data_IF_084477272901
#
_entry.id   IF_084477272901
#
_cell.length_a   1.000
_cell.length_b   1.000
_cell.length_c   1.000
_cell.angle_alpha   90.00
_cell.angle_beta   90.00
_cell.angle_gamma   90.00
#
_symmetry.space_group_name_H-M   'P 1'
#
loop_
_entity.id
_entity.type
_entity.pdbx_description
1 polymer ?
#
# COMPACT_ATOMS: atom_id res chain seq x y z
N UNK A 1 -26.87 17.30 12.02
CA UNK A 1 -26.04 17.99 11.44
C UNK A 1 -24.76 17.02 11.41
N UNK A 2 -24.38 17.17 9.88
CA UNK A 2 -23.42 16.44 9.47
C UNK A 2 -21.97 16.98 10.49
N UNK A 3 -21.42 16.08 11.05
CA UNK A 3 -20.46 16.50 11.82
C UNK A 3 -19.29 16.86 10.40
N UNK A 4 -18.45 17.65 11.08
CA UNK A 4 -17.21 18.28 9.58
C UNK A 4 -16.31 17.11 9.43
N UNK A 5 -16.24 16.33 8.67
CA UNK A 5 -15.40 15.23 8.48
C UNK A 5 -13.81 15.66 8.75
N UNK A 6 -12.94 15.18 9.97
CA UNK A 6 -11.82 15.77 10.25
C UNK A 6 -10.73 15.08 9.68
N UNK A 7 -10.35 15.26 8.90
CA UNK A 7 -9.13 13.95 8.47
C UNK A 7 -7.98 14.50 9.80
N UNK A 8 -7.28 13.67 10.16
CA UNK A 8 -6.42 13.65 10.63
C UNK A 8 -5.06 13.48 9.60
N UNK A 9 -4.61 14.48 9.24
CA UNK A 9 -3.76 14.29 8.18
C UNK A 9 -2.21 13.71 8.53
N UNK A 10 -1.98 14.18 9.65
CA UNK A 10 -1.08 13.13 10.36
C UNK A 10 -0.87 11.34 10.97
N UNK A 11 -2.27 11.81 11.02
CA UNK A 11 -2.85 9.87 11.02
C UNK A 11 -2.62 9.27 9.79
N UNK A 12 -2.96 10.00 8.86
CA UNK A 12 -2.82 9.64 7.85
C UNK A 12 -1.61 9.16 7.02
N UNK A 13 -0.57 10.35 7.34
CA UNK A 13 0.69 10.28 7.07
C UNK A 13 1.32 8.55 7.87
N UNK A 14 1.09 8.76 9.12
CA UNK A 14 1.70 7.86 10.03
C UNK A 14 1.09 6.37 9.00
N UNK A 15 -0.02 5.93 8.63
CA UNK A 15 -0.37 4.90 8.35
C UNK A 15 0.07 4.56 6.67
N UNK A 16 0.09 5.56 6.05
CA UNK A 16 1.16 5.33 4.93
C UNK A 16 2.02 5.09 4.89
N UNK A 17 3.16 5.58 5.87
CA UNK A 17 4.21 4.92 6.18
C UNK A 17 4.20 3.66 6.45
N UNK A 18 3.84 2.89 7.76
CA UNK A 18 3.66 1.99 7.74
C UNK A 18 3.28 0.86 6.68
N UNK A 19 2.24 1.39 6.05
CA UNK A 19 1.50 0.07 5.06
C UNK A 19 3.33 0.47 3.96
N UNK A 20 4.07 1.20 3.59
CA UNK A 20 5.10 1.40 2.56
C UNK A 20 5.85 0.08 3.09
N UNK A 21 6.27 0.46 4.47
CA UNK A 21 7.10 -0.46 5.65
C UNK A 21 6.37 -2.29 5.11
N UNK A 22 5.28 -2.16 5.54
CA UNK A 22 4.70 -3.71 5.29
C UNK A 22 4.45 -4.26 3.56
N UNK A 23 4.01 -3.26 3.16
CA UNK A 23 4.48 -4.04 1.13
C UNK A 23 6.08 -4.32 1.26
N UNK A 24 7.28 -3.40 1.48
CA UNK A 24 8.52 -3.94 1.45
C UNK A 24 8.47 -5.24 1.83
N UNK A 25 7.96 -5.38 3.52
CA UNK A 25 7.95 -6.93 4.30
C UNK A 25 7.40 -7.88 3.58
N UNK A 26 6.34 -7.91 2.86
CA UNK A 26 5.60 -8.37 2.14
C UNK A 26 6.39 -9.24 1.08
N UNK A 27 7.35 -8.47 0.16
CA UNK A 27 7.81 -8.59 -1.04
C UNK A 27 8.71 -9.19 -0.71
N UNK A 28 10.03 -8.84 0.18
CA UNK A 28 11.01 -9.86 0.48
C UNK A 28 10.50 -11.34 0.68
N UNK A 29 9.20 -11.31 1.68
CA UNK A 29 8.51 -12.73 2.22
C UNK A 29 8.62 -13.40 1.53
N UNK A 30 7.60 -12.67 0.30
CA UNK A 30 7.42 -13.93 -1.02
C UNK A 30 8.58 -14.18 -1.99
N UNK A 31 9.55 -13.09 -1.86
CA UNK A 31 10.80 -13.58 -3.22
C UNK A 31 11.72 -14.94 -2.21
N UNK A 32 11.59 -14.86 -0.89
CA UNK A 32 12.01 -15.84 0.42
C UNK A 32 11.32 -17.16 0.22
N UNK A 33 9.97 -17.13 0.11
CA UNK A 33 9.21 -18.11 -0.32
C UNK A 33 9.24 -18.94 -1.06
N UNK A 34 9.34 -18.24 -2.44
CA UNK A 34 10.31 -18.25 -3.49
C UNK A 34 11.03 -18.99 -4.38
N UNK A 35 12.45 -18.41 -3.34
CA UNK A 35 13.27 -19.71 -3.31
C UNK A 35 13.40 -20.40 -2.74
N UNK A 36 12.76 -20.79 -1.66
CA UNK A 36 12.96 -21.85 -0.82
C UNK A 36 12.18 -22.89 -1.65
N UNK A 37 11.08 -23.07 -2.06
CA UNK A 37 10.17 -23.70 -3.05
C UNK A 37 10.62 -24.31 -4.23
N UNK A 38 11.11 -23.28 -4.49
CA UNK A 38 12.39 -23.34 -6.00
C UNK A 38 13.45 -24.53 -5.49
N UNK A 39 13.80 -24.35 -4.60
CA UNK A 39 15.12 -25.42 -3.71
C UNK A 39 14.70 -26.54 -3.51
N UNK A 40 13.37 -26.74 -2.89
CA UNK A 40 12.83 -28.06 -2.59
C UNK A 40 11.96 -28.84 -3.65
N UNK A 41 11.56 -27.89 -4.78
CA UNK A 41 11.27 -28.73 -5.78
C UNK A 41 12.27 -28.99 -6.84
N UNK A 42 13.64 -28.85 -6.31
CA UNK A 42 14.43 -29.54 -7.28
C UNK A 42 15.03 -30.75 -6.89
N UNK A 43 14.58 -31.32 -5.70
CA UNK A 43 14.91 -32.98 -5.58
C UNK A 43 13.88 -33.59 -5.75
N UNK A 44 12.54 -32.77 -5.61
CA UNK A 44 10.73 -33.52 -5.31
C UNK A 44 10.16 -33.52 -7.32
N UNK A 45 9.98 -34.83 -7.42
CA UNK A 45 9.76 -35.25 -8.76
C UNK A 45 8.27 -35.91 -8.75
N UNK A 46 7.95 -36.18 -9.77
CA UNK A 46 6.40 -37.16 -10.06
C UNK A 46 5.14 -36.18 -10.09
N UNK A 47 3.94 -36.74 -10.15
CA UNK A 47 2.64 -36.02 -10.51
C UNK A 47 2.38 -35.44 -9.53
N UNK A 48 3.04 -35.55 -7.75
CA UNK A 48 2.22 -34.93 -6.74
C UNK A 48 3.51 -33.55 -6.90
N UNK A 49 4.24 -33.38 -7.26
CA UNK A 49 5.29 -32.00 -7.17
C UNK A 49 5.19 -31.04 -8.30
N UNK A 50 4.54 -31.53 -9.33
CA UNK A 50 3.69 -30.93 -10.67
C UNK A 50 2.58 -30.37 -10.03
N UNK A 51 1.51 -31.16 -9.61
CA UNK A 51 0.27 -30.01 -8.56
C UNK A 51 0.65 -29.29 -7.54
N UNK A 52 1.97 -29.38 -6.94
CA UNK A 52 2.20 -28.51 -6.15
C UNK A 52 3.02 -27.39 -6.48
N UNK A 53 3.61 -27.59 -7.68
CA UNK A 53 3.93 -26.10 -8.16
C UNK A 53 2.77 -25.29 -8.81
N UNK A 54 2.01 -25.87 -9.43
CA UNK A 54 0.51 -25.06 -10.12
C UNK A 54 0.23 -24.48 -9.19
N UNK A 55 -0.03 -24.93 -7.79
CA UNK A 55 -0.89 -24.39 -6.66
C UNK A 55 0.13 -23.28 -6.38
N UNK A 56 1.33 -23.73 -6.29
CA UNK A 56 2.20 -22.58 -5.67
C UNK A 56 2.29 -21.16 -6.43
N UNK A 57 2.33 -22.15 -7.96
CA UNK A 57 2.55 -20.11 -8.73
C UNK A 57 1.10 -19.70 -8.77
N UNK A 58 0.06 -20.56 -8.56
CA UNK A 58 -1.58 -19.72 -8.20
C UNK A 58 -1.26 -18.60 -7.30
N UNK A 59 -0.86 -19.00 -6.00
CA UNK A 59 -0.90 -18.79 -4.98
C UNK A 59 0.36 -17.77 -4.94
N UNK A 60 1.23 -17.66 -5.62
CA UNK A 60 2.29 -16.47 -5.87
C UNK A 60 1.60 -15.20 -6.47
N UNK A 61 1.39 -15.89 -7.92
CA UNK A 61 -0.04 -15.09 -8.49
C UNK A 61 -0.89 -13.77 -7.56
N UNK A 62 -2.08 -14.70 -6.99
CA UNK A 62 -2.30 -14.01 -6.16
C UNK A 62 -2.09 -12.88 -4.35
N UNK A 63 -0.86 -13.93 -4.28
CA UNK A 63 -0.15 -12.90 -2.87
C UNK A 63 0.22 -11.77 -3.33
N UNK A 64 0.58 -11.75 -4.70
CA UNK A 64 1.57 -10.28 -5.23
C UNK A 64 0.40 -9.44 -5.99
N UNK A 65 -0.89 -10.00 -6.03
CA UNK A 65 -1.72 -8.93 -6.50
C UNK A 65 -2.41 -8.67 -5.22
N UNK A 66 -2.21 -8.84 -4.08
CA UNK A 66 -2.47 -8.33 -3.20
C UNK A 66 -1.47 -7.24 -2.47
N UNK A 67 -0.20 -7.67 -2.94
CA UNK A 67 1.26 -6.94 -2.21
C UNK A 67 0.71 -5.77 -2.99
N UNK A 68 0.27 -4.92 -4.06
CA UNK A 68 0.62 -4.38 -4.78
C UNK A 68 -1.23 -3.42 -5.15
N UNK A 69 -2.30 -4.12 -4.76
CA UNK A 69 -3.33 -3.45 -4.43
C UNK A 69 -3.01 -2.39 -2.76
N UNK A 70 -2.51 -3.23 -2.20
CA UNK A 70 -2.06 -2.51 -0.85
C UNK A 70 -1.60 -1.39 -1.22
N UNK A 71 -0.39 -1.00 -1.98
CA UNK A 71 0.36 -0.20 -2.41
C UNK A 71 -0.16 0.72 -3.42
N UNK A 72 -1.33 0.26 -3.96
CA UNK A 72 -2.17 1.41 -4.89
C UNK A 72 -2.75 2.13 -3.76
N UNK A 73 -3.71 1.08 -2.81
CA UNK A 73 -4.29 1.86 -1.28
C UNK A 73 -3.32 2.91 -0.95
N UNK A 74 -2.17 2.68 -0.32
CA UNK A 74 -1.04 3.62 0.42
C UNK A 74 -0.82 4.72 -1.17
N UNK A 75 -0.57 4.51 -1.77
CA UNK A 75 -0.20 5.75 -3.15
C UNK A 75 -1.65 6.50 -3.01
N UNK A 76 -3.09 6.25 -3.14
CA UNK A 76 -4.21 6.46 -3.06
C UNK A 76 -4.47 7.88 -2.11
N UNK A 77 -4.04 7.40 -0.75
CA UNK A 77 -4.13 7.90 0.56
C UNK A 77 -3.32 8.86 0.58
N UNK A 78 -1.61 8.97 0.23
CA UNK A 78 -1.08 9.75 -0.39
C UNK A 78 -1.46 11.30 -0.83
N UNK A 79 -1.92 10.82 -1.96
CA UNK A 79 -2.44 11.68 -3.13
C UNK A 79 -3.60 12.55 -2.43
N UNK A 80 -4.40 11.71 -1.62
CA UNK A 80 -5.59 12.31 -0.63
C UNK A 80 -5.04 13.54 -0.12
N UNK A 81 -3.99 12.87 0.78
CA UNK A 81 -3.33 13.11 1.84
C UNK A 81 -2.52 15.27 1.08
N UNK A 82 -2.02 14.85 0.36
CA UNK A 82 -1.54 16.36 -0.47
C UNK A 82 -2.11 17.03 -0.99
N UNK A 83 -3.51 16.42 -1.44
CA UNK A 83 -4.65 17.55 -2.29
C UNK A 83 -5.27 18.26 -0.78
N UNK A 84 -5.73 17.59 0.41
CA UNK A 84 -6.57 17.96 1.36
C UNK A 84 -5.40 19.37 2.06
N UNK A 85 -3.92 19.12 1.94
CA UNK A 85 -2.51 20.17 2.60
C UNK A 85 -2.86 21.36 2.16
N UNK A 86 -3.06 21.10 0.27
CA UNK A 86 -2.61 22.10 -0.36
C UNK A 86 -4.35 22.98 -0.30
N UNK A 87 -5.73 22.35 -0.24
CA UNK A 87 -6.63 22.94 -0.17
C UNK A 87 -6.73 23.67 1.15
N UNK A 88 -6.08 23.48 2.04
CA UNK A 88 -6.03 24.02 3.59
C UNK A 88 -5.33 25.65 3.39
N UNK A 89 -4.08 25.16 2.66
CA UNK A 89 -3.09 26.32 2.78
C UNK A 89 -3.70 27.58 1.64
N UNK A 90 -4.33 27.21 0.19
CA UNK A 90 -4.68 27.94 -0.69
C UNK A 90 -5.66 28.49 0.42
N UNK A 91 -6.60 28.44 0.72
CA UNK A 91 -7.97 28.83 1.70
C UNK A 91 -6.98 29.44 3.05
N UNK A 92 -6.10 29.40 3.47
CA UNK A 92 -5.39 30.59 4.71
C UNK A 92 -5.08 31.59 4.09
N UNK A 93 -4.19 31.32 2.42
CA UNK A 93 -3.71 32.67 1.63
C UNK A 93 -4.57 33.83 1.53
N UNK A 94 -5.59 32.88 0.77
CA UNK A 94 -7.06 33.86 0.63
C UNK A 94 -7.62 34.78 1.23
N UNK A 95 -7.64 33.71 2.81
CA UNK A 95 -8.54 34.76 3.80
C UNK A 95 -7.46 35.63 4.69
N UNK A 96 -6.17 35.52 4.62
CA UNK A 96 -4.91 36.35 4.82
C UNK A 96 -4.83 37.57 4.56
N UNK A 97 -5.45 37.57 2.57
CA UNK A 97 -5.20 38.40 1.71
C UNK A 97 -6.36 38.92 1.80
N UNK A 98 -8.00 38.32 1.92
CA UNK A 98 -8.78 39.23 2.95
C UNK A 98 -9.00 40.30 3.82
N UNK A 99 -8.44 39.96 4.86
CA UNK A 99 -8.60 40.05 6.00
C UNK A 99 -7.47 41.76 6.15
N UNK A 100 -6.61 41.71 4.99
CA UNK A 100 -5.68 43.20 5.27
C UNK A 100 -6.13 43.93 4.22
N UNK A 101 -7.41 43.72 4.21
CA UNK A 101 -8.36 45.08 3.18
C UNK A 101 -9.40 45.78 4.45
N UNK A 102 -9.73 45.38 5.51
CA UNK A 102 -11.09 45.97 6.09
C UNK A 102 -10.32 46.68 7.71
#
# INVERSE_FOLDING_TARGET
MAEPFRVDLTELDNITARVAGFVGFLNDSLTGIQQRTTAVQSGWSGPSAVAADDAFKQWMTGAQDVSEGIDAMRVAAAAAHQRYTEAVATNLEMLGRGGARS
#
